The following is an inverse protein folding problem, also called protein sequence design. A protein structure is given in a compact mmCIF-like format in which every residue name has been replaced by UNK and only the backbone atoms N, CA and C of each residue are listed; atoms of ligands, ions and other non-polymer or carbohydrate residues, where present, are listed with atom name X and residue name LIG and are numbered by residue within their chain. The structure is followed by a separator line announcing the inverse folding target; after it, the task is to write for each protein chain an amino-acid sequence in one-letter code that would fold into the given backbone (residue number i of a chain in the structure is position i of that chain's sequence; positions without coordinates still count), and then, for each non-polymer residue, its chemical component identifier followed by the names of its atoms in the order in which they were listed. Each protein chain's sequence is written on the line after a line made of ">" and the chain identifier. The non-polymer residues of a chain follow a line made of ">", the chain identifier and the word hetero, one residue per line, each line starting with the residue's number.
data_IF_928632967824
#
_entry.id   IF_928632967824
#
_cell.length_a   1.000
_cell.length_b   1.000
_cell.length_c   1.000
_cell.angle_alpha   90.00
_cell.angle_beta   90.00
_cell.angle_gamma   90.00
#
_symmetry.space_group_name_H-M   'P 1'
#
loop_
_entity.id
_entity.type
_entity.pdbx_description
1 polymer ?
#
# COMPACT_ATOMS: atom_id res chain seq x y z
N UNK A 1 -3.46 5.69 -0.74
CA UNK A 1 -1.82 5.71 -1.30
C UNK A 1 -0.91 4.22 -0.54
N UNK A 2 -0.35 3.62 -0.93
CA UNK A 2 0.68 2.90 -0.78
C UNK A 2 2.24 3.66 -0.16
N UNK A 3 2.47 4.02 0.71
CA UNK A 3 4.13 4.05 0.77
C UNK A 3 4.65 3.11 1.15
N UNK A 4 5.94 2.77 0.41
CA UNK A 4 6.51 1.46 -0.13
C UNK A 4 7.82 1.27 1.66
N UNK A 5 7.94 2.49 1.69
CA UNK A 5 8.95 3.02 2.93
C UNK A 5 10.00 2.79 2.75
N UNK A 6 10.54 2.51 1.48
CA UNK A 6 12.14 1.89 0.32
C UNK A 6 12.81 3.23 0.60
N UNK A 7 14.08 3.62 0.24
CA UNK A 7 14.95 4.63 0.02
C UNK A 7 15.51 4.21 -1.53
N UNK A 8 15.31 4.01 -2.46
CA UNK A 8 15.70 3.31 -3.58
C UNK A 8 15.45 5.02 -4.94
N UNK A 9 16.52 5.42 -5.58
CA UNK A 9 16.11 6.44 -6.56
C UNK A 9 17.27 5.63 -8.08
N UNK A 10 17.28 5.28 -9.02
CA UNK A 10 18.04 5.11 -9.93
C UNK A 10 18.72 6.35 -10.80
N UNK A 11 17.99 7.82 -10.42
CA UNK A 11 18.33 9.02 -11.02
C UNK A 11 19.23 9.28 -9.83
N UNK A 12 19.57 8.92 -8.79
CA UNK A 12 19.95 9.63 -7.45
C UNK A 12 20.75 8.53 -7.00
N UNK A 13 21.64 7.51 -7.27
CA UNK A 13 22.23 6.59 -6.65
C UNK A 13 23.33 6.97 -5.89
N UNK A 14 23.66 8.05 -5.58
CA UNK A 14 24.61 8.87 -4.86
C UNK A 14 23.69 9.59 -3.46
N UNK A 15 22.56 9.27 -3.51
CA UNK A 15 21.87 9.71 -2.09
C UNK A 15 22.23 9.43 -1.17
N UNK A 16 22.65 9.14 0.01
CA UNK A 16 22.07 8.68 0.94
C UNK A 16 20.78 7.91 2.19
N UNK A 17 20.13 7.28 1.26
CA UNK A 17 19.01 6.88 2.24
C UNK A 17 18.88 6.25 3.75
N UNK A 18 20.21 6.45 4.06
CA UNK A 18 20.33 5.68 5.53
C UNK A 18 20.14 6.76 6.15
N UNK A 19 20.52 7.77 6.14
CA UNK A 19 20.43 9.43 6.79
C UNK A 19 18.93 9.67 7.27
N UNK A 20 17.74 8.94 6.10
CA UNK A 20 16.46 8.79 7.34
C UNK A 20 16.24 7.84 7.89
N UNK A 21 15.24 8.51 9.31
CA UNK A 21 14.69 7.13 9.85
C UNK A 21 13.76 6.38 9.84
N UNK A 22 14.09 5.24 10.02
CA UNK A 22 13.53 4.25 10.09
C UNK A 22 12.92 3.39 8.17
N UNK A 23 13.93 4.31 7.03
CA UNK A 23 13.50 3.95 5.82
C UNK A 23 14.42 2.89 5.48
N UNK A 24 13.37 1.66 4.88
CA UNK A 24 14.25 0.45 3.97
C UNK A 24 15.32 0.79 3.10
N UNK A 25 16.69 0.19 2.94
CA UNK A 25 17.88 0.58 2.42
C UNK A 25 17.59 -0.48 0.81
N UNK A 26 17.11 -2.20 1.59
CA UNK A 26 16.76 -2.59 0.05
C UNK A 26 15.86 -3.50 0.54
N UNK A 27 15.14 -4.66 -0.30
CA UNK A 27 13.93 -5.15 -0.44
C UNK A 27 13.39 -6.52 0.83
N UNK A 28 15.02 -6.25 1.68
CA UNK A 28 14.85 -7.83 3.23
C UNK A 28 15.09 -6.95 3.91
N UNK A 29 15.64 -5.69 4.21
CA UNK A 29 15.82 -5.29 5.66
C UNK A 29 14.43 -4.33 6.09
N UNK A 30 13.37 -3.62 5.17
CA UNK A 30 12.40 -3.63 5.52
C UNK A 30 11.44 -4.36 6.21
N UNK A 31 11.13 -3.53 7.29
CA UNK A 31 9.88 -4.19 8.55
C UNK A 31 8.71 -3.72 8.44
N UNK A 32 7.91 -2.39 8.07
CA UNK A 32 6.91 -1.70 7.49
C UNK A 32 6.98 -0.54 6.33
N UNK A 33 5.73 -0.99 6.07
CA UNK A 33 5.06 -0.34 5.14
C UNK A 33 3.66 0.53 5.41
N UNK A 34 3.43 1.71 4.70
CA UNK A 34 2.24 2.46 5.13
C UNK A 34 0.82 2.73 4.07
N UNK A 35 -0.13 2.37 4.71
CA UNK A 35 -1.45 3.19 3.80
C UNK A 35 -1.29 4.79 4.56
N UNK A 36 -1.80 5.58 3.42
CA UNK A 36 -1.39 6.93 3.35
C UNK A 36 -2.70 7.60 2.53
N UNK A 37 -3.19 8.42 3.33
CA UNK A 37 -4.44 9.19 2.80
C UNK A 37 -3.95 10.55 2.81
N UNK A 38 -3.70 11.45 1.56
CA UNK A 38 -3.79 13.04 1.24
C UNK A 38 -5.14 13.46 0.91
N UNK A 39 -5.79 14.80 1.29
CA UNK A 39 -6.47 15.91 1.08
C UNK A 39 -5.45 16.66 0.73
N UNK A 40 -5.64 16.86 -0.79
CA UNK A 40 -5.05 18.02 -1.80
C UNK A 40 -6.03 18.96 -1.76
N UNK A 41 -5.45 20.42 -1.80
CA UNK A 41 -5.91 21.83 -1.71
C UNK A 41 -5.65 22.34 -3.07
N UNK A 42 -6.03 21.96 -4.48
CA UNK A 42 -5.47 22.36 -5.77
C UNK A 42 -5.42 23.61 -5.79
N UNK A 43 -6.54 24.62 -5.05
CA UNK A 43 -6.49 25.96 -4.91
C UNK A 43 -5.00 26.97 -4.53
N UNK A 44 -4.65 26.24 -3.64
CA UNK A 44 -3.46 26.70 -2.45
C UNK A 44 -2.42 25.55 -2.71
N UNK A 45 -2.58 24.79 -3.85
CA UNK A 45 -1.39 23.93 -4.31
C UNK A 45 -0.86 23.35 -3.30
N UNK A 46 -2.01 23.23 -2.31
CA UNK A 46 -1.31 21.74 -1.10
C UNK A 46 -1.75 20.28 -1.05
N UNK A 47 -1.39 19.97 0.09
CA UNK A 47 -1.22 18.76 0.34
C UNK A 47 -1.34 18.20 2.19
N UNK A 48 -2.26 17.57 2.41
CA UNK A 48 -1.54 17.62 4.03
C UNK A 48 -1.96 15.59 4.14
N UNK A 49 -1.35 15.30 4.78
CA UNK A 49 -1.91 13.84 4.90
C UNK A 49 -2.64 13.54 6.30
N UNK A 50 -4.19 13.19 5.99
CA UNK A 50 -5.05 13.37 6.59
C UNK A 50 -5.22 11.39 7.47
N UNK A 51 -4.68 10.80 7.21
CA UNK A 51 -4.63 9.37 7.57
C UNK A 51 -3.65 8.47 7.57
N UNK A 52 -2.59 7.71 8.14
CA UNK A 52 -2.05 6.54 8.22
C UNK A 52 -1.50 5.66 9.04
N UNK A 53 -1.43 4.06 8.53
CA UNK A 53 -1.34 3.38 9.61
C UNK A 53 -0.31 2.29 9.10
N UNK A 54 0.48 1.35 9.60
CA UNK A 54 1.33 0.25 9.42
C UNK A 54 0.62 -0.94 8.51
N UNK A 55 1.20 -1.52 7.69
CA UNK A 55 0.84 -2.49 6.74
C UNK A 55 2.04 -3.12 6.30
N UNK A 56 1.69 -4.42 6.60
CA UNK A 56 3.27 -5.29 6.02
C UNK A 56 3.95 -4.67 5.25
N UNK A 57 5.32 -4.71 5.47
CA UNK A 57 6.31 -4.06 4.40
C UNK A 57 6.10 -4.49 2.73
N UNK A 58 6.13 -3.85 1.97
CA UNK A 58 6.70 -4.38 0.49
C UNK A 58 7.87 -3.02 -0.05
N UNK A 59 8.77 -3.46 -0.59
CA UNK A 59 9.87 -2.50 -1.11
C UNK A 59 9.56 -2.08 -2.62
N UNK A 60 8.64 -2.84 -3.25
CA UNK A 60 8.21 -3.09 -4.62
C UNK A 60 7.36 -3.45 -4.10
N UNK A 61 5.93 -2.85 -5.71
CA UNK A 61 4.95 -3.14 -5.98
C UNK A 61 3.56 -3.72 -4.92
N UNK A 62 2.41 -2.94 -5.21
CA UNK A 62 1.57 -2.56 -4.01
C UNK A 62 0.22 -1.95 -4.54
N UNK A 63 -0.50 -2.51 -3.66
CA UNK A 63 -1.79 -1.82 -3.91
C UNK A 63 -2.60 -1.20 -2.78
N UNK A 64 -3.38 0.12 -2.88
CA UNK A 64 -4.32 0.29 -1.79
C UNK A 64 -5.72 0.57 -2.51
N UNK A 65 -7.11 0.25 -2.37
CA UNK A 65 -8.09 0.53 -2.79
C UNK A 65 -9.05 0.45 -1.63
N UNK A 66 -9.25 1.84 -1.57
CA UNK A 66 -10.70 2.15 -0.37
C UNK A 66 -12.01 1.81 -1.14
N UNK A 67 -12.45 0.40 -0.06
CA UNK A 67 -13.83 0.42 -0.33
C UNK A 67 -14.93 0.86 0.21
N UNK A 68 -16.30 0.44 0.27
CA UNK A 68 -17.17 1.12 1.19
C UNK A 68 -16.89 1.08 2.95
N UNK A 69 -16.49 0.00 3.29
CA UNK A 69 -16.51 -0.48 5.20
C UNK A 69 -15.01 -0.41 5.30
N UNK A 70 -14.09 -1.04 4.36
CA UNK A 70 -12.93 -1.52 4.65
C UNK A 70 -11.50 -0.68 3.48
N UNK A 71 -10.72 -1.06 4.06
CA UNK A 71 -9.16 -0.50 2.99
C UNK A 71 -8.81 -1.91 2.67
N UNK A 72 -8.35 -2.24 1.35
CA UNK A 72 -7.96 -3.13 1.15
C UNK A 72 -6.65 -2.55 0.11
N UNK A 73 -5.25 -3.75 1.10
CA UNK A 73 -4.47 -3.36 0.93
C UNK A 73 -3.76 -4.24 0.36
N UNK A 74 -2.51 -4.46 -0.51
CA UNK A 74 -1.51 -5.35 -1.07
C UNK A 74 -0.30 -5.24 -0.82
N UNK A 75 0.19 -6.17 -0.19
CA UNK A 75 1.80 -6.00 0.04
C UNK A 75 2.55 -7.35 -0.61
N UNK A 76 2.37 -6.79 -1.87
CA UNK A 76 3.13 -7.50 -3.03
C UNK A 76 3.87 -8.73 -3.01
N UNK A 77 5.13 -7.91 -2.57
CA UNK A 77 6.36 -8.79 -2.72
C UNK A 77 6.26 -9.80 -1.25
N UNK A 78 5.24 -9.49 -0.08
CA UNK A 78 5.22 -10.52 1.29
C UNK A 78 3.86 -11.62 0.30
N UNK A 79 2.83 -11.19 -0.70
CA UNK A 79 2.01 -12.34 -1.15
C UNK A 79 1.12 -11.84 0.23
N UNK A 80 1.21 -10.72 0.60
CA UNK A 80 -0.21 -10.76 1.85
C UNK A 80 -1.16 -9.48 1.11
N UNK A 81 -2.61 -10.09 1.56
CA UNK A 81 -3.72 -9.17 1.15
C UNK A 81 -4.36 -9.20 2.25
N UNK A 82 -4.29 -7.59 3.09
CA UNK A 82 -5.64 -7.43 4.09
C UNK A 82 -6.29 -6.91 4.08
N UNK A 83 -7.45 -6.62 4.45
CA UNK A 83 -8.88 -5.74 4.61
C UNK A 83 -8.85 -5.02 6.22
N UNK A 84 -8.70 -3.48 6.14
CA UNK A 84 -8.09 -2.61 7.13
C UNK A 84 -10.02 -1.93 7.40
N UNK A 85 -9.99 -1.68 8.86
CA UNK A 85 -10.80 -0.60 9.07
C UNK A 85 -10.12 1.02 8.95
N UNK A 86 -10.68 1.72 8.77
CA UNK A 86 -10.35 3.07 8.47
C UNK A 86 -9.43 3.59 9.65
N UNK A 87 -9.61 3.02 10.91
CA UNK A 87 -8.41 3.16 11.97
C UNK A 87 -7.17 2.36 12.15
N UNK A 88 -7.16 1.51 10.82
CA UNK A 88 -5.78 1.22 10.64
C UNK A 88 -6.24 -1.36 11.67
N UNK A 89 -7.30 -1.01 11.99
CA UNK A 89 -7.50 -2.26 12.62
C UNK A 89 -7.59 -3.36 11.52
N UNK A 90 -6.87 -4.21 11.73
CA UNK A 90 -7.15 -5.40 10.98
C UNK A 90 -7.98 -6.43 11.01
N UNK A 91 -9.05 -6.52 9.71
CA UNK A 91 -9.99 -7.19 9.79
C UNK A 91 -10.33 -8.46 9.22
N UNK A 92 -9.39 -8.83 8.44
CA UNK A 92 -9.12 -9.82 7.33
C UNK A 92 -7.43 -9.97 6.62
N UNK A 93 -6.68 -11.25 6.38
CA UNK A 93 -5.92 -11.38 5.92
C UNK A 93 -5.69 -12.53 5.18
N UNK A 94 -5.21 -12.67 4.13
CA UNK A 94 -4.63 -13.62 3.47
C UNK A 94 -3.24 -13.82 2.46
N UNK A 95 -2.95 -14.76 2.88
CA UNK A 95 -1.98 -15.23 2.14
C UNK A 95 -1.61 -16.04 0.75
N UNK A 96 -0.72 -15.48 -0.25
CA UNK A 96 -0.55 -16.13 -1.36
C UNK A 96 0.79 -16.86 -1.21
N UNK A 97 0.72 -18.38 -1.73
CA UNK A 97 1.82 -19.03 -2.44
C UNK A 97 2.01 -18.17 -3.36
N UNK A 98 3.36 -17.27 -3.41
CA UNK A 98 3.89 -16.61 -4.56
C UNK A 98 5.07 -17.97 -5.68
N UNK A 99 4.27 -17.62 -6.92
CA UNK A 99 5.04 -18.77 -7.37
C UNK A 99 6.23 -18.25 -7.96
N UNK A 100 6.44 -16.85 -7.68
CA UNK A 100 7.76 -16.50 -8.37
C UNK A 100 8.62 -15.12 -7.47
N UNK A 101 7.66 -13.86 -7.63
CA UNK A 101 8.58 -12.94 -7.10
C UNK A 101 7.26 -12.18 -6.01
N UNK A 102 5.97 -12.03 -6.70
CA UNK A 102 5.42 -10.74 -6.20
C UNK A 102 3.73 -10.88 -6.53
N UNK A 103 2.75 -10.47 -5.82
CA UNK A 103 1.55 -10.12 -6.75
C UNK A 103 1.80 -8.69 -7.26
N UNK A 104 1.11 -8.12 -8.29
CA UNK A 104 1.33 -7.06 -8.76
C UNK A 104 0.23 -5.82 -8.01
N UNK A 105 -1.23 -6.37 -8.00
CA UNK A 105 -1.99 -5.27 -7.89
C UNK A 105 -3.26 -6.35 -7.45
N UNK A 106 -4.04 -5.50 -6.27
CA UNK A 106 -5.40 -6.36 -6.06
C UNK A 106 -6.92 -5.53 -5.52
N UNK A 107 -7.81 -6.20 -6.23
CA UNK A 107 -8.69 -5.00 -6.22
C UNK A 107 -9.85 -5.73 -6.15
N UNK A 108 -11.10 -5.37 -5.28
CA UNK A 108 -12.15 -6.01 -4.78
C UNK A 108 -13.22 -5.14 -5.84
N UNK A 109 -14.19 -5.99 -6.58
CA UNK A 109 -15.41 -5.27 -7.14
C UNK A 109 -16.58 -6.56 -6.60
N UNK A 110 -17.31 -5.69 -6.94
CA UNK A 110 -18.64 -5.88 -6.57
C UNK A 110 -19.52 -6.98 -7.76
N UNK A 111 -19.04 -6.50 -8.38
CA UNK A 111 -19.01 -7.15 -10.33
C UNK A 111 -20.85 -6.71 -10.78
N UNK A 112 -21.26 -5.98 -10.09
CA UNK A 112 -22.20 -5.29 -10.35
C UNK A 112 -22.58 -4.48 -11.86
N UNK A 113 -23.67 -5.03 -12.63
CA UNK A 113 -23.73 -4.72 -14.26
C UNK A 113 -22.41 -5.35 -15.21
N UNK A 114 -21.70 -6.38 -14.57
CA UNK A 114 -21.42 -7.32 -15.36
C UNK A 114 -21.50 -8.97 -14.98
N UNK A 115 -21.65 -9.36 -14.01
CA UNK A 115 -21.94 -10.35 -13.51
C UNK A 115 -23.49 -10.57 -12.82
N UNK A 116 -23.64 -9.32 -11.69
CA UNK A 116 -24.93 -9.65 -11.39
C UNK A 116 -25.76 -8.02 -12.31
N UNK A 117 -27.19 -8.68 -12.83
CA UNK A 117 -27.70 -7.44 -13.18
C UNK A 117 -28.27 -6.93 -11.74
N UNK A 118 -28.20 -5.07 -11.64
CA UNK A 118 -29.39 -4.45 -10.63
C UNK A 118 -30.73 -4.63 -10.66
N UNK A 119 -31.49 -5.17 -9.46
CA UNK A 119 -32.84 -5.60 -9.00
C UNK A 119 -33.65 -4.11 -9.53
#
# INVERSE_FOLDING_TARGET
>A
MFNNNLGYSESRPDYDWSQIDQIATDLSSGTTSYYYKYKVDENAGTYTLVQSFEVPFSGYVSSVQECEDTILVDSGMQGLIGEYKEDGTLVKQFQMNLSKYYIYRVYKYDFSGYLFTEE
#
